data_IF_457858750800
#
_entry.id   IF_457858750800
#
_cell.length_a   1.000
_cell.length_b   1.000
_cell.length_c   1.000
_cell.angle_alpha   90.00
_cell.angle_beta   90.00
_cell.angle_gamma   90.00
#
_symmetry.space_group_name_H-M   'P 1'
#
loop_
_entity.id
_entity.type
_entity.pdbx_description
1 polymer ?
#
# COMPACT_ATOMS: atom_id res chain seq x y z
N UNK A 1 1.99 -34.21 -66.93
CA UNK A 1 2.63 -32.97 -66.88
C UNK A 1 4.28 -32.71 -66.39
N UNK A 2 5.37 -32.92 -66.79
CA UNK A 2 6.31 -31.32 -67.54
C UNK A 2 6.64 -30.46 -66.84
N UNK A 3 7.28 -30.23 -66.01
CA UNK A 3 8.76 -30.12 -66.48
C UNK A 3 10.18 -29.74 -65.92
N UNK A 4 10.99 -30.54 -65.37
CA UNK A 4 12.29 -30.38 -65.84
C UNK A 4 12.93 -29.49 -65.61
N UNK A 5 13.67 -28.96 -64.67
CA UNK A 5 15.23 -28.80 -65.01
C UNK A 5 16.13 -28.62 -63.81
N UNK A 6 17.46 -29.13 -63.53
CA UNK A 6 18.63 -29.50 -64.10
C UNK A 6 19.57 -28.81 -63.26
N UNK A 7 20.05 -29.16 -62.12
CA UNK A 7 21.60 -29.90 -61.64
C UNK A 7 22.35 -28.57 -61.30
N UNK A 8 23.56 -29.17 -60.18
CA UNK A 8 24.82 -28.63 -60.38
C UNK A 8 24.57 -29.16 -58.41
N UNK A 9 25.26 -30.43 -58.33
CA UNK A 9 26.67 -31.14 -58.15
C UNK A 9 27.74 -30.16 -57.70
N UNK A 10 28.73 -30.72 -56.53
CA UNK A 10 29.66 -31.63 -56.69
C UNK A 10 30.51 -31.57 -55.25
N UNK A 11 30.12 -32.92 -54.80
CA UNK A 11 31.32 -34.07 -54.10
C UNK A 11 32.14 -33.49 -53.51
N UNK A 12 32.30 -33.93 -52.14
CA UNK A 12 33.10 -35.24 -51.59
C UNK A 12 34.63 -35.08 -51.47
N UNK A 13 35.30 -34.82 -50.26
CA UNK A 13 36.27 -36.18 -49.67
C UNK A 13 37.61 -36.43 -50.42
N UNK A 14 38.85 -36.51 -49.64
CA UNK A 14 39.63 -37.25 -49.23
C UNK A 14 40.96 -36.96 -49.22
N UNK A 15 41.42 -37.29 -47.59
CA UNK A 15 42.75 -38.15 -47.17
C UNK A 15 44.09 -37.67 -47.37
N UNK A 16 44.93 -37.52 -45.96
CA UNK A 16 46.28 -37.58 -45.74
C UNK A 16 46.94 -37.26 -45.63
N UNK A 17 48.13 -36.65 -45.68
CA UNK A 17 49.94 -37.21 -45.35
C UNK A 17 50.27 -36.92 -43.85
N UNK A 18 50.94 -38.10 -43.51
CA UNK A 18 52.01 -37.81 -42.06
C UNK A 18 52.92 -37.20 -42.54
N UNK A 19 53.67 -36.17 -41.50
CA UNK A 19 54.96 -35.57 -41.35
C UNK A 19 55.28 -35.48 -39.88
N UNK A 20 56.24 -36.49 -39.28
CA UNK A 20 56.78 -35.82 -38.06
C UNK A 20 57.90 -34.66 -38.02
N UNK A 21 57.41 -33.56 -37.48
CA UNK A 21 58.34 -32.76 -36.62
C UNK A 21 57.92 -32.69 -35.35
N UNK A 22 58.97 -33.07 -34.16
CA UNK A 22 58.56 -32.12 -32.72
C UNK A 22 58.74 -30.60 -33.21
N UNK A 23 57.42 -30.38 -32.83
CA UNK A 23 57.41 -29.15 -31.68
C UNK A 23 55.97 -28.71 -31.39
N UNK A 24 56.45 -28.68 -29.87
CA UNK A 24 55.78 -28.41 -29.11
C UNK A 24 54.28 -27.35 -29.89
N UNK A 25 52.99 -27.96 -30.01
CA UNK A 25 51.98 -27.06 -29.95
C UNK A 25 51.09 -27.23 -29.15
N UNK A 26 50.35 -27.06 -28.50
CA UNK A 26 49.03 -26.53 -27.83
C UNK A 26 47.72 -27.69 -27.66
N UNK A 27 47.80 -28.88 -26.87
CA UNK A 27 47.04 -29.15 -26.54
C UNK A 27 45.95 -28.22 -25.86
N UNK A 28 45.98 -27.28 -25.33
CA UNK A 28 45.28 -26.14 -24.51
C UNK A 28 44.16 -25.81 -24.96
N UNK A 29 44.42 -25.78 -26.16
CA UNK A 29 42.74 -25.33 -26.87
C UNK A 29 41.10 -25.62 -26.74
N UNK A 30 41.74 -27.27 -26.43
CA UNK A 30 39.56 -27.66 -26.18
C UNK A 30 39.36 -27.73 -25.29
N UNK A 31 40.00 -28.26 -24.14
CA UNK A 31 39.71 -28.02 -22.80
C UNK A 31 39.07 -26.64 -22.23
N UNK A 32 40.23 -25.35 -22.13
CA UNK A 32 40.15 -24.51 -22.50
C UNK A 32 38.76 -23.66 -23.53
N UNK A 33 38.88 -24.20 -24.23
CA UNK A 33 37.45 -24.03 -25.50
C UNK A 33 36.17 -24.53 -25.05
N UNK A 34 35.96 -25.17 -24.28
CA UNK A 34 34.69 -26.19 -23.31
C UNK A 34 34.56 -25.22 -22.55
N UNK A 35 35.44 -25.18 -21.90
CA UNK A 35 35.86 -24.41 -20.42
C UNK A 35 34.78 -22.42 -20.61
N UNK A 36 35.53 -22.10 -22.03
CA UNK A 36 34.40 -21.03 -22.34
C UNK A 36 33.28 -21.23 -22.72
N UNK A 37 32.45 -22.61 -23.32
CA UNK A 37 31.37 -22.81 -24.03
C UNK A 37 30.55 -22.61 -22.81
N UNK A 38 30.87 -23.68 -21.40
CA UNK A 38 30.45 -23.83 -20.09
C UNK A 38 30.44 -22.31 -19.82
N UNK A 39 31.02 -21.26 -20.07
CA UNK A 39 31.50 -20.50 -18.51
C UNK A 39 30.28 -19.22 -19.60
N UNK A 40 30.00 -19.14 -20.75
CA UNK A 40 29.32 -18.12 -21.56
C UNK A 40 27.97 -19.28 -21.64
N UNK A 41 27.81 -20.08 -20.61
CA UNK A 41 26.55 -20.70 -20.36
C UNK A 41 25.80 -20.36 -19.09
N UNK A 42 27.03 -19.92 -18.37
CA UNK A 42 26.84 -19.76 -16.32
C UNK A 42 26.43 -18.36 -16.38
N UNK A 43 24.98 -18.23 -15.77
CA UNK A 43 24.55 -17.07 -15.76
C UNK A 43 25.12 -16.45 -14.08
N UNK A 44 25.68 -15.41 -13.74
CA UNK A 44 25.41 -14.99 -12.21
C UNK A 44 24.34 -14.81 -11.49
N UNK A 45 24.02 -15.99 -10.58
CA UNK A 45 22.63 -15.93 -10.01
C UNK A 45 22.92 -14.81 -8.61
N UNK A 46 21.75 -13.76 -8.93
CA UNK A 46 21.78 -13.06 -7.99
C UNK A 46 21.14 -13.23 -7.00
N UNK A 47 22.07 -12.96 -5.82
CA UNK A 47 21.39 -13.63 -4.37
C UNK A 47 20.90 -12.07 -3.70
N UNK A 48 19.60 -12.48 -3.79
CA UNK A 48 18.89 -11.01 -3.36
C UNK A 48 18.27 -10.74 -1.61
N UNK A 49 19.37 -10.82 -0.58
CA UNK A 49 19.09 -10.34 0.64
C UNK A 49 18.44 -8.54 0.15
N UNK A 50 17.41 -8.12 0.52
CA UNK A 50 16.63 -6.90 0.92
C UNK A 50 17.51 -6.03 1.09
N UNK A 51 17.84 -4.85 0.44
CA UNK A 51 19.06 -3.77 0.85
C UNK A 51 18.61 -3.16 1.94
N UNK A 52 19.47 -2.76 2.84
CA UNK A 52 19.56 -2.01 4.09
C UNK A 52 20.62 -1.33 4.31
N UNK A 53 21.13 -0.31 4.61
CA UNK A 53 21.77 0.84 4.06
C UNK A 53 22.44 0.56 5.86
N UNK A 54 23.71 0.64 5.87
CA UNK A 54 24.72 0.61 7.02
C UNK A 54 24.56 2.11 7.60
N UNK A 55 25.22 2.35 8.96
CA UNK A 55 25.51 3.65 9.34
C UNK A 55 26.13 4.72 8.39
N UNK A 56 26.97 4.42 7.80
CA UNK A 56 27.55 5.30 6.88
C UNK A 56 27.12 5.34 4.87
N UNK A 57 26.10 4.60 5.00
CA UNK A 57 24.78 4.66 4.20
C UNK A 57 25.57 3.85 2.71
N UNK A 58 26.33 3.05 3.03
CA UNK A 58 26.73 1.70 2.28
C UNK A 58 25.65 0.35 2.26
N UNK A 59 25.27 -0.31 1.38
CA UNK A 59 25.14 -1.30 1.07
C UNK A 59 25.64 -2.26 0.33
N UNK A 60 25.71 -3.38 0.48
CA UNK A 60 26.37 -4.71 0.08
C UNK A 60 24.80 -5.24 -1.10
N UNK A 61 25.54 -5.78 -2.61
CA UNK A 61 25.13 -6.77 -3.54
C UNK A 61 25.86 -7.66 -3.36
N UNK A 62 25.02 -8.91 -3.03
CA UNK A 62 26.25 -10.03 -3.98
C UNK A 62 25.34 -11.15 -4.95
N UNK A 63 26.11 -11.84 -5.23
CA UNK A 63 25.64 -12.76 -5.97
C UNK A 63 26.73 -14.31 -5.84
N UNK A 64 26.20 -15.62 -6.80
CA UNK A 64 26.87 -16.57 -6.74
C UNK A 64 28.29 -16.65 -7.15
N UNK A 65 29.16 -16.70 -6.73
CA UNK A 65 30.57 -16.83 -7.21
C UNK A 65 30.73 -18.05 -8.14
N UNK A 66 31.42 -18.05 -9.06
CA UNK A 66 31.88 -19.41 -9.95
C UNK A 66 33.12 -19.92 -9.39
N UNK A 67 33.87 -19.25 -8.59
CA UNK A 67 35.13 -19.25 -8.55
C UNK A 67 35.79 -20.78 -8.51
N UNK A 68 34.92 -21.55 -7.91
CA UNK A 68 35.86 -23.11 -7.54
C UNK A 68 35.82 -24.11 -9.16
N UNK A 69 35.54 -23.24 -10.32
CA UNK A 69 35.71 -23.80 -11.33
C UNK A 69 36.76 -23.52 -12.24
N UNK A 70 37.79 -22.64 -11.95
CA UNK A 70 38.95 -22.28 -11.98
C UNK A 70 40.31 -22.78 -12.16
N UNK A 71 41.16 -23.50 -12.72
CA UNK A 71 42.38 -23.67 -12.61
C UNK A 71 43.75 -22.88 -13.33
N UNK A 72 44.80 -22.28 -13.20
CA UNK A 72 45.71 -21.91 -14.33
C UNK A 72 45.86 -20.21 -14.03
N UNK A 73 46.26 -19.84 -15.17
CA UNK A 73 46.67 -18.32 -15.28
C UNK A 73 45.50 -16.91 -15.67
N UNK A 74 44.11 -17.48 -15.27
CA UNK A 74 43.15 -17.05 -15.45
C UNK A 74 42.45 -16.04 -14.53
N UNK A 75 41.72 -15.09 -15.09
CA UNK A 75 40.89 -13.87 -13.48
C UNK A 75 39.73 -13.67 -14.09
N UNK A 76 38.75 -13.63 -12.87
CA UNK A 76 37.76 -13.84 -13.19
C UNK A 76 37.34 -12.38 -12.31
N UNK A 77 36.56 -11.45 -12.78
CA UNK A 77 36.12 -10.14 -12.46
C UNK A 77 34.45 -10.40 -13.13
N UNK A 78 33.95 -9.32 -12.65
CA UNK A 78 32.29 -8.84 -12.76
C UNK A 78 32.16 -7.77 -13.10
N UNK A 79 31.55 -7.45 -14.12
CA UNK A 79 30.95 -6.22 -14.92
C UNK A 79 29.81 -5.81 -14.29
N UNK A 80 28.82 -4.83 -13.78
CA UNK A 80 28.43 -4.47 -12.55
C UNK A 80 27.16 -3.23 -14.01
N UNK A 81 26.03 -2.89 -13.73
CA UNK A 81 25.52 -1.93 -14.26
C UNK A 81 24.68 -1.16 -13.62
N UNK A 82 24.07 -0.33 -12.46
CA UNK A 82 23.35 0.28 -11.88
C UNK A 82 22.26 1.28 -13.30
N UNK A 83 21.51 1.50 -13.48
CA UNK A 83 20.42 2.18 -14.13
C UNK A 83 19.49 2.67 -13.51
N UNK A 84 19.24 3.71 -14.09
CA UNK A 84 17.72 4.32 -13.72
C UNK A 84 16.42 3.91 -14.51
N UNK A 85 16.43 2.93 -15.78
CA UNK A 85 15.55 2.83 -16.18
C UNK A 85 15.73 0.36 -16.56
N UNK A 86 14.36 0.20 -16.45
CA UNK A 86 14.83 -1.51 -16.83
C UNK A 86 15.41 -1.72 -17.87
N UNK A 87 15.90 -1.10 -19.14
CA UNK A 87 16.34 -1.22 -19.85
C UNK A 87 17.55 -0.96 -20.00
N UNK A 88 18.55 -0.66 -19.36
CA UNK A 88 19.63 -0.05 -18.96
C UNK A 88 20.12 1.17 -20.18
N UNK A 89 18.77 2.21 -20.66
CA UNK A 89 19.12 3.04 -20.99
C UNK A 89 19.99 4.18 -20.83
N UNK A 90 19.77 4.25 -19.38
CA UNK A 90 20.20 5.20 -18.31
C UNK A 90 20.76 4.70 -17.33
N UNK A 91 22.37 3.95 -17.92
CA UNK A 91 23.29 3.73 -16.72
C UNK A 91 23.77 4.79 -15.85
N UNK A 92 23.36 4.28 -14.55
CA UNK A 92 23.98 5.39 -13.96
C UNK A 92 25.31 5.35 -13.60
N UNK A 93 25.66 4.25 -13.26
CA UNK A 93 27.37 3.26 -12.70
C UNK A 93 27.44 2.62 -13.54
N UNK A 94 28.75 2.07 -13.96
CA UNK A 94 29.44 0.93 -14.46
C UNK A 94 30.56 0.22 -13.13
N UNK A 95 30.87 -0.74 -13.19
CA UNK A 95 32.01 -1.11 -12.00
C UNK A 95 32.07 -2.43 -12.38
N UNK A 96 33.66 -2.80 -11.96
CA UNK A 96 34.44 -3.77 -12.43
C UNK A 96 34.58 -4.26 -11.26
N UNK A 97 34.09 -5.54 -10.18
CA UNK A 97 35.02 -6.06 -9.23
C UNK A 97 35.39 -7.54 -9.47
N UNK A 98 36.17 -7.94 -8.48
CA UNK A 98 36.82 -9.27 -8.34
C UNK A 98 35.92 -9.91 -7.43
N UNK A 99 35.23 -9.50 -6.54
CA UNK A 99 34.89 -10.40 -5.91
C UNK A 99 33.35 -10.45 -5.93
N UNK A 100 32.52 -11.51 -5.39
CA UNK A 100 31.07 -11.68 -5.85
C UNK A 100 29.86 -10.68 -5.41
N UNK A 101 30.26 -9.76 -4.83
CA UNK A 101 29.57 -8.57 -4.48
C UNK A 101 30.42 -7.21 -4.83
N UNK A 102 29.75 -6.61 -4.30
CA UNK A 102 29.94 -4.72 -4.58
C UNK A 102 29.03 -3.95 -3.22
N UNK A 103 29.64 -3.00 -2.83
CA UNK A 103 29.68 -1.91 -2.00
C UNK A 103 29.40 -0.90 -2.46
N UNK A 104 28.15 -0.53 -2.69
CA UNK A 104 27.52 1.16 -2.99
C UNK A 104 27.25 1.72 -1.78
N UNK A 105 27.73 3.31 -2.68
CA UNK A 105 27.68 4.20 -1.73
C UNK A 105 25.54 4.70 -2.26
N UNK A 106 24.80 4.92 -0.59
CA UNK A 106 23.71 6.10 -1.21
C UNK A 106 24.08 7.36 -2.12
N UNK A 107 25.27 8.29 -1.75
CA UNK A 107 25.33 9.28 -2.56
C UNK A 107 25.39 9.12 -4.13
N UNK A 108 25.60 7.41 -4.67
CA UNK A 108 25.74 7.33 -5.56
C UNK A 108 24.35 7.54 -6.84
N UNK A 109 23.24 7.28 -5.98
CA UNK A 109 21.28 7.60 -6.18
C UNK A 109 21.43 8.82 -6.47
N UNK A 110 21.90 9.43 -6.35
CA UNK A 110 21.62 11.06 -6.21
C UNK A 110 21.07 11.33 -4.83
N UNK A 111 20.66 12.92 -4.98
CA UNK A 111 20.29 13.68 -3.59
C UNK A 111 18.65 13.28 -3.36
N UNK A 112 18.26 12.54 -4.27
CA UNK A 112 16.80 11.90 -3.92
C UNK A 112 15.95 10.57 -4.19
N UNK A 113 17.36 10.02 -4.15
CA UNK A 113 16.96 8.65 -4.99
C UNK A 113 16.30 7.96 -5.94
N UNK A 114 15.67 7.07 -5.98
CA UNK A 114 14.73 6.33 -6.71
C UNK A 114 14.44 5.42 -6.84
N UNK A 115 14.13 4.68 -8.11
CA UNK A 115 14.09 3.04 -8.12
C UNK A 115 15.18 2.56 -9.27
N UNK A 116 16.04 1.94 -8.83
CA UNK A 116 16.86 1.28 -9.58
C UNK A 116 17.14 0.16 -10.23
N UNK A 117 17.84 -0.11 -11.06
CA UNK A 117 17.92 -1.54 -11.67
C UNK A 117 19.36 -1.80 -12.33
N UNK A 118 19.59 -3.11 -11.02
CA UNK A 118 21.30 -3.48 -11.00
C UNK A 118 21.35 -5.15 -11.44
N UNK A 119 22.43 -4.99 -12.40
CA UNK A 119 22.37 -6.59 -13.50
C UNK A 119 23.91 -6.27 -12.93
N UNK A 120 24.71 -8.39 -13.18
CA UNK A 120 26.04 -8.34 -13.32
C UNK A 120 26.27 -9.00 -14.52
N UNK A 121 27.30 -9.45 -14.66
CA UNK A 121 28.30 -9.98 -15.78
C UNK A 121 29.36 -10.50 -15.12
N UNK A 122 29.82 -12.16 -15.33
CA UNK A 122 31.20 -12.37 -15.52
C UNK A 122 31.57 -12.05 -16.18
N UNK A 123 32.53 -11.81 -16.54
CA UNK A 123 34.03 -11.14 -17.27
C UNK A 123 35.28 -12.00 -16.57
N UNK A 124 35.52 -13.08 -17.53
CA UNK A 124 36.77 -13.51 -17.70
C UNK A 124 38.12 -13.31 -19.03
N UNK A 125 39.28 -13.12 -18.04
CA UNK A 125 40.54 -12.72 -18.74
C UNK A 125 41.67 -13.75 -19.03
N UNK A 126 42.26 -14.69 -19.85
CA UNK A 126 43.15 -15.17 -20.11
C UNK A 126 44.23 -15.07 -21.05
N UNK A 127 45.31 -15.04 -20.56
CA UNK A 127 46.27 -14.69 -21.37
C UNK A 127 46.47 -15.14 -22.70
N UNK A 128 45.91 -16.64 -23.20
CA UNK A 128 46.14 -17.44 -24.18
C UNK A 128 45.09 -17.18 -25.55
N UNK A 129 43.75 -16.71 -24.62
CA UNK A 129 42.50 -17.15 -25.26
C UNK A 129 41.55 -15.55 -25.31
N UNK A 130 41.72 -14.08 -24.45
CA UNK A 130 41.65 -13.46 -24.67
C UNK A 130 40.62 -13.27 -23.40
N UNK A 131 39.30 -12.19 -23.93
CA UNK A 131 38.41 -11.99 -22.63
C UNK A 131 37.48 -12.44 -23.46
N UNK A 132 36.09 -13.14 -22.48
CA UNK A 132 35.23 -13.67 -22.71
C UNK A 132 33.94 -12.93 -21.45
N UNK A 133 32.65 -12.71 -21.98
CA UNK A 133 31.55 -12.22 -20.79
C UNK A 133 30.56 -13.28 -20.99
N UNK A 134 30.29 -12.97 -19.82
CA UNK A 134 28.64 -14.06 -19.58
C UNK A 134 27.64 -13.11 -20.14
N UNK A 135 26.16 -13.36 -20.25
CA UNK A 135 25.39 -13.24 -20.34
C UNK A 135 24.76 -12.57 -19.05
N UNK A 136 24.05 -11.21 -19.56
CA UNK A 136 23.74 -9.93 -18.49
C UNK A 136 22.91 -11.02 -17.39
N UNK A 137 22.93 -11.10 -15.98
CA UNK A 137 22.23 -11.39 -15.24
C UNK A 137 20.62 -10.90 -15.42
N UNK A 138 19.50 -11.52 -15.14
CA UNK A 138 17.86 -10.87 -14.88
C UNK A 138 17.96 -9.53 -13.97
N UNK A 139 17.77 -8.08 -14.57
CA UNK A 139 17.71 -7.16 -13.33
C UNK A 139 16.72 -7.16 -12.44
N UNK A 140 17.65 -6.90 -11.72
CA UNK A 140 17.35 -6.94 -9.81
C UNK A 140 16.76 -4.87 -9.53
N UNK A 141 15.40 -4.84 -9.12
CA UNK A 141 14.94 -3.71 -9.09
C UNK A 141 15.72 -3.60 -7.04
N UNK A 142 15.52 -2.40 -7.27
CA UNK A 142 15.16 -1.86 -5.47
C UNK A 142 14.85 -0.26 -5.92
N UNK A 143 14.44 -0.34 -4.59
CA UNK A 143 13.97 1.73 -4.35
C UNK A 143 14.64 2.26 -2.60
N UNK A 144 15.14 3.30 -3.12
CA UNK A 144 15.71 3.97 -1.85
C UNK A 144 15.26 5.75 -2.17
N UNK A 145 14.65 6.22 -0.99
CA UNK A 145 14.44 7.65 -1.29
C UNK A 145 14.72 8.54 0.07
N UNK A 146 15.49 8.82 -0.18
CA UNK A 146 15.48 10.71 0.81
C UNK A 146 14.53 10.94 1.26
N UNK A 147 14.15 11.07 2.50
CA UNK A 147 13.39 11.34 3.55
C UNK A 147 13.35 12.98 3.09
N UNK A 148 12.44 13.73 1.83
CA UNK A 148 12.72 15.50 2.37
C UNK A 148 11.38 15.59 1.03
N UNK A 149 11.35 16.97 0.92
CA UNK A 149 9.64 17.58 0.19
C UNK A 149 9.54 16.91 -0.95
N UNK A 150 10.93 16.89 -1.93
CA UNK A 150 10.60 16.24 -3.26
C UNK A 150 10.14 15.01 -3.16
N UNK A 151 10.45 14.19 -2.64
CA UNK A 151 9.94 12.99 -2.41
C UNK A 151 8.63 12.46 -1.85
N UNK A 152 8.69 13.02 -0.62
CA UNK A 152 7.57 13.07 0.85
C UNK A 152 6.81 14.68 0.23
N UNK A 153 6.40 15.67 -0.13
CA UNK A 153 5.80 16.77 0.32
C UNK A 153 5.03 16.52 0.85
N UNK A 154 3.97 15.53 1.14
CA UNK A 154 2.58 15.08 1.98
C UNK A 154 3.19 14.99 2.94
N UNK A 155 4.05 14.19 3.20
CA UNK A 155 4.30 13.38 4.72
C UNK A 155 5.58 13.46 5.61
N UNK A 156 6.73 14.38 4.35
CA UNK A 156 7.90 14.49 5.22
C UNK A 156 8.17 14.19 5.83
N UNK A 157 7.70 15.66 7.08
CA UNK A 157 8.04 15.65 8.32
C UNK A 157 7.15 14.76 9.49
N UNK A 158 6.13 13.69 8.70
CA UNK A 158 5.92 12.53 9.27
C UNK A 158 6.80 11.41 10.00
N UNK A 159 7.89 11.47 8.18
CA UNK A 159 8.79 10.05 8.06
C UNK A 159 10.14 10.75 8.71
N UNK A 160 9.92 11.83 8.72
CA UNK A 160 11.18 12.20 9.60
C UNK A 160 11.39 12.52 11.14
N UNK A 161 10.43 12.87 11.41
CA UNK A 161 10.21 12.60 12.56
C UNK A 161 9.40 11.14 13.69
N UNK A 162 8.99 10.76 12.82
CA UNK A 162 8.42 9.50 13.13
C UNK A 162 7.12 9.79 13.39
N UNK A 163 5.79 8.58 13.38
CA UNK A 163 4.51 8.29 13.81
C UNK A 163 4.18 8.85 15.12
N UNK A 164 3.13 8.57 15.79
CA UNK A 164 2.61 8.12 17.04
C UNK A 164 1.07 7.06 16.64
N UNK A 165 1.21 6.44 17.45
CA UNK A 165 -0.34 5.44 17.61
C UNK A 165 -0.87 5.48 19.20
N UNK A 166 -2.06 5.32 19.12
CA UNK A 166 -2.74 4.81 20.68
C UNK A 166 -2.96 3.75 20.77
N UNK A 167 -1.72 2.92 21.21
CA UNK A 167 -1.89 1.81 22.71
C UNK A 167 -3.23 1.70 23.55
N UNK A 168 -3.24 0.38 24.30
CA UNK A 168 -3.76 0.14 25.21
C UNK A 168 -3.47 0.98 26.41
N UNK A 169 -1.75 1.22 26.76
CA UNK A 169 -1.11 1.43 26.90
C UNK A 169 -0.12 3.21 27.32
N UNK A 170 -1.02 4.00 26.35
CA UNK A 170 -0.63 4.97 26.16
C UNK A 170 -0.28 5.09 24.79
N UNK A 171 0.62 6.54 23.91
CA UNK A 171 0.78 6.74 22.82
C UNK A 171 2.39 6.02 22.61
N UNK A 172 2.95 5.12 21.50
CA UNK A 172 3.51 4.57 21.04
C UNK A 172 4.50 5.47 19.79
N UNK A 173 5.74 6.02 20.10
CA UNK A 173 6.22 6.32 18.79
C UNK A 173 6.24 5.36 18.16
N UNK A 174 6.34 5.78 16.65
CA UNK A 174 6.44 4.69 15.51
C UNK A 174 7.83 5.80 14.53
N UNK A 175 8.66 4.96 14.35
CA UNK A 175 10.41 5.30 13.76
C UNK A 175 9.99 4.43 12.48
N UNK A 176 10.22 5.34 11.36
CA UNK A 176 10.22 5.08 9.86
C UNK A 176 11.69 4.58 9.17
N UNK A 177 12.70 5.59 9.88
CA UNK A 177 13.74 5.50 9.66
C UNK A 177 14.70 5.62 10.77
N UNK A 178 14.76 4.07 10.39
CA UNK A 178 15.09 2.90 11.77
C UNK A 178 16.64 3.61 11.69
N UNK A 179 17.68 3.72 11.22
CA UNK A 179 19.00 3.73 10.95
C UNK A 179 19.48 5.56 11.27
N UNK A 180 18.42 6.22 11.14
CA UNK A 180 18.33 7.64 10.92
C UNK A 180 19.23 8.76 10.36
N UNK A 181 19.85 7.73 8.86
CA UNK A 181 20.13 7.74 7.75
C UNK A 181 19.81 9.32 6.87
N UNK A 182 18.40 9.33 7.44
CA UNK A 182 18.33 10.90 6.33
C UNK A 182 16.74 9.93 5.26
N UNK A 183 17.23 8.66 4.57
CA UNK A 183 16.79 7.42 3.97
C UNK A 183 15.73 6.63 4.54
N UNK A 184 15.06 6.42 2.96
CA UNK A 184 14.04 5.20 3.72
C UNK A 184 14.77 4.35 2.18
N UNK A 185 15.75 3.28 2.88
CA UNK A 185 15.64 1.66 2.20
C UNK A 185 14.62 0.60 1.82
N UNK A 186 15.03 -0.28 0.79
CA UNK A 186 13.93 -1.51 0.30
C UNK A 186 13.84 -1.98 1.65
N UNK A 187 14.32 -2.54 2.79
CA UNK A 187 14.24 -2.82 4.25
C UNK A 187 13.37 -2.02 4.89
N UNK A 188 13.45 -0.63 5.60
CA UNK A 188 12.32 0.20 5.68
C UNK A 188 11.29 0.29 4.86
N UNK A 189 11.22 0.66 3.93
CA UNK A 189 10.25 0.79 3.11
C UNK A 189 9.32 -0.45 2.94
N UNK A 190 9.35 -1.87 2.75
CA UNK A 190 8.69 -2.81 3.19
C UNK A 190 8.21 -3.10 4.55
N UNK A 191 8.84 -2.72 5.49
CA UNK A 191 8.49 -2.45 7.19
C UNK A 191 7.28 -1.41 7.47
N UNK A 192 7.09 -0.70 6.31
CA UNK A 192 6.02 0.56 6.85
C UNK A 192 5.06 0.15 6.37
N UNK A 193 4.04 -0.65 7.28
CA UNK A 193 2.65 -0.89 7.13
C UNK A 193 1.46 -0.12 7.63
N UNK A 194 1.87 0.86 8.60
CA UNK A 194 0.82 2.16 8.87
C UNK A 194 1.84 3.62 8.94
N UNK A 195 1.09 4.69 8.79
CA UNK A 195 0.97 5.66 8.87
C UNK A 195 0.38 6.48 9.80
N UNK A 196 0.89 6.74 11.26
CA UNK A 196 -0.22 7.33 12.29
C UNK A 196 0.27 8.21 13.05
N UNK A 197 -0.50 9.85 13.16
CA UNK A 197 -0.14 10.50 13.95
C UNK A 197 -1.30 10.57 15.50
N UNK A 198 -0.80 11.24 16.13
CA UNK A 198 -1.64 11.80 17.50
C UNK A 198 -1.66 12.62 18.10
N UNK A 199 -2.60 12.67 18.69
CA UNK A 199 -2.43 14.60 19.64
C UNK A 199 -1.96 14.19 20.91
N UNK A 200 -1.02 15.24 21.28
CA UNK A 200 -0.65 15.71 22.42
C UNK A 200 -1.46 16.36 23.57
N UNK A 201 -1.67 16.04 24.50
CA UNK A 201 -2.38 16.41 25.17
C UNK A 201 -1.60 17.43 26.31
N UNK A 202 -2.08 18.90 26.36
CA UNK A 202 -1.41 19.46 27.00
C UNK A 202 -2.36 20.10 28.55
N UNK A 203 -1.74 20.32 29.57
CA UNK A 203 -2.66 21.21 30.42
C UNK A 203 -1.87 22.16 31.16
N UNK A 204 -2.57 23.56 30.86
CA UNK A 204 -2.13 25.18 31.03
C UNK A 204 -3.28 26.10 32.05
N UNK A 205 -2.62 25.94 32.99
CA UNK A 205 -3.75 26.98 33.82
C UNK A 205 -5.02 25.91 34.11
N UNK A 206 -4.80 24.97 34.28
CA UNK A 206 -5.95 23.91 34.74
C UNK A 206 -6.93 23.40 33.64
N UNK A 207 -6.46 24.15 32.11
CA UNK A 207 -7.27 23.74 31.11
C UNK A 207 -6.74 23.12 30.07
N UNK A 208 -6.98 21.79 29.74
CA UNK A 208 -6.95 20.68 29.07
C UNK A 208 -7.39 21.25 27.46
N UNK A 209 -6.14 21.00 26.82
CA UNK A 209 -6.39 21.11 25.51
C UNK A 209 -5.01 20.12 24.62
N UNK A 210 -5.67 20.01 23.28
CA UNK A 210 -5.04 18.91 22.19
C UNK A 210 -4.06 19.71 21.00
N UNK A 211 -2.99 19.18 20.80
CA UNK A 211 -2.40 19.97 19.45
C UNK A 211 -1.91 18.58 18.73
N UNK A 212 -2.27 18.69 17.27
CA UNK A 212 -1.50 17.11 16.55
C UNK A 212 -0.35 17.82 16.82
N UNK A 213 0.58 16.49 17.11
CA UNK A 213 1.76 16.17 16.83
C UNK A 213 2.66 16.70 15.26
N UNK A 214 1.78 16.53 14.54
CA UNK A 214 2.19 16.54 13.07
C UNK A 214 0.52 17.26 11.89
N UNK A 215 1.21 18.26 11.65
CA UNK A 215 0.05 18.50 10.65
C UNK A 215 0.34 18.17 9.28
N UNK A 216 -0.72 17.53 8.92
CA UNK A 216 -0.80 16.44 7.48
C UNK A 216 -2.14 17.47 6.78
N UNK A 217 -1.22 17.67 5.65
CA UNK A 217 -2.78 18.15 4.55
C UNK A 217 -2.83 17.95 3.24
N UNK A 218 -1.73 17.08 3.06
CA UNK A 218 -1.71 16.72 2.03
C UNK A 218 -0.76 14.49 1.99
N UNK A 219 -0.70 14.11 1.27
CA UNK A 219 -0.73 12.73 1.03
C UNK A 219 0.59 12.17 0.52
N UNK A 220 0.76 13.11 -0.67
CA UNK A 220 1.92 13.32 -1.85
C UNK A 220 3.08 12.46 -1.36
N UNK A 221 3.57 11.48 -2.36
CA UNK A 221 4.81 10.96 -2.10
C UNK A 221 4.50 9.76 -1.54
N UNK A 222 3.12 9.44 -0.83
CA UNK A 222 2.71 7.83 -0.58
C UNK A 222 2.39 6.72 -1.18
N UNK A 223 2.49 7.03 -2.69
CA UNK A 223 2.84 6.18 -3.66
C UNK A 223 4.26 4.84 -3.38
N UNK A 224 5.14 5.60 -2.79
CA UNK A 224 6.52 5.46 -2.84
C UNK A 224 6.61 4.38 -1.87
N UNK A 225 5.56 4.22 -1.09
CA UNK A 225 5.47 3.18 0.30
C UNK A 225 3.61 2.08 0.15
N UNK A 226 4.45 0.83 -1.23
CA UNK A 226 3.86 0.11 -1.59
C UNK A 226 3.39 -1.06 -0.65
N UNK A 227 3.95 -1.15 0.40
CA UNK A 227 3.14 -2.21 1.49
C UNK A 227 2.46 -1.53 2.93
N UNK A 228 1.89 -0.22 2.41
CA UNK A 228 1.36 0.35 3.54
C UNK A 228 -0.19 0.22 3.09
N UNK A 229 -0.73 -0.50 4.28
CA UNK A 229 -1.89 -1.32 4.52
C UNK A 229 -3.19 -0.14 5.71
N UNK A 230 -2.46 0.61 6.55
CA UNK A 230 -3.36 1.22 7.06
C UNK A 230 -2.80 2.92 7.71
N UNK A 231 -4.00 3.55 7.66
CA UNK A 231 -3.55 5.12 7.80
C UNK A 231 -4.43 5.35 9.07
N UNK A 232 -3.83 5.99 9.65
CA UNK A 232 -4.56 6.79 11.10
C UNK A 232 -4.09 8.05 11.16
N UNK A 233 -5.01 9.12 10.69
CA UNK A 233 -4.63 10.74 10.96
C UNK A 233 -5.29 11.62 11.83
N UNK A 234 -4.58 12.15 13.07
CA UNK A 234 -4.84 13.01 13.84
C UNK A 234 -4.98 14.55 12.82
N UNK A 235 -6.29 15.22 12.89
CA UNK A 235 -6.05 17.24 12.29
C UNK A 235 -5.48 16.48 10.96
N UNK A 236 -6.08 15.74 10.21
CA UNK A 236 -5.97 15.99 8.72
C UNK A 236 -6.62 17.53 8.12
N UNK A 237 -5.72 18.47 7.50
CA UNK A 237 -6.50 19.89 7.25
C UNK A 237 -6.70 19.65 5.37
N UNK A 238 -6.06 18.99 4.85
CA UNK A 238 -6.60 18.66 3.51
C UNK A 238 -8.21 18.59 2.79
N UNK A 239 -8.46 18.72 2.13
CA UNK A 239 -9.32 18.58 1.10
C UNK A 239 -9.71 17.36 0.60
N UNK A 240 -8.42 16.78 0.28
CA UNK A 240 -8.95 15.59 -0.80
C UNK A 240 -7.53 14.74 -0.05
N UNK A 241 -7.94 13.33 0.02
CA UNK A 241 -7.22 12.30 0.19
C UNK A 241 -7.27 11.12 -1.26
N UNK A 242 -6.04 10.95 -1.51
CA UNK A 242 -5.68 9.96 -3.17
C UNK A 242 -5.02 8.87 -2.65
N UNK A 243 -5.72 7.79 -2.28
CA UNK A 243 -5.11 6.45 -1.85
C UNK A 243 -5.09 5.55 -3.53
N UNK A 244 -5.55 5.97 -4.50
CA UNK A 244 -5.42 5.18 -5.69
C UNK A 244 -5.06 4.36 -5.85
N UNK A 245 -3.40 4.02 -5.60
CA UNK A 245 -1.92 3.64 -6.01
C UNK A 245 -1.48 3.21 -4.70
N UNK A 246 -2.17 2.69 -3.77
CA UNK A 246 -2.06 1.67 -2.53
C UNK A 246 -3.45 0.88 -1.88
N UNK A 247 -3.20 0.33 -1.52
CA UNK A 247 -3.54 -0.63 -0.93
C UNK A 247 -4.19 -0.69 0.31
N UNK A 248 -4.63 0.48 0.63
CA UNK A 248 -5.36 0.82 1.85
C UNK A 248 -6.07 -0.34 2.55
N UNK A 249 -6.37 -1.00 3.17
CA UNK A 249 -7.62 -1.75 3.94
C UNK A 249 -8.48 -0.49 5.02
N UNK A 250 -7.27 0.32 5.84
CA UNK A 250 -8.20 0.88 7.01
C UNK A 250 -7.38 2.47 7.04
N UNK A 251 -8.86 3.14 6.73
CA UNK A 251 -8.34 4.93 7.06
C UNK A 251 -9.24 5.45 8.15
N UNK A 252 -8.62 6.24 9.10
CA UNK A 252 -9.15 7.21 10.13
C UNK A 252 -8.35 8.01 9.93
N UNK A 253 -9.56 8.96 10.24
CA UNK A 253 -9.29 10.79 10.57
C UNK A 253 -9.94 11.29 11.63
N UNK A 254 -9.12 11.74 12.43
CA UNK A 254 -9.70 12.00 13.83
C UNK A 254 -9.69 13.74 13.51
N UNK A 255 -10.47 14.87 13.97
CA UNK A 255 -10.09 16.04 13.79
C UNK A 255 -9.61 16.96 12.74
N UNK A 256 -10.26 16.49 11.54
CA UNK A 256 -10.60 16.79 9.72
C UNK A 256 -10.88 18.49 10.58
N UNK A 257 -10.02 19.17 9.85
CA UNK A 257 -10.25 20.46 9.60
C UNK A 257 -10.63 21.01 8.48
N UNK A 258 -11.05 20.37 7.33
CA UNK A 258 -11.35 21.00 6.19
C UNK A 258 -13.04 21.40 5.79
N UNK A 259 -13.19 22.15 5.84
CA UNK A 259 -14.97 22.63 5.18
C UNK A 259 -16.00 21.10 4.18
N UNK A 260 -14.77 20.84 3.44
CA UNK A 260 -15.05 19.85 2.50
C UNK A 260 -13.99 18.96 2.17
N UNK A 261 -14.55 17.41 2.47
CA UNK A 261 -13.32 16.62 2.52
C UNK A 261 -13.87 15.47 1.07
N UNK A 262 -13.19 14.91 0.07
CA UNK A 262 -13.19 14.26 -0.73
C UNK A 262 -12.18 12.94 -0.44
N UNK A 263 -12.80 11.86 -0.81
CA UNK A 263 -11.79 10.69 -0.16
C UNK A 263 -11.70 9.92 -1.31
N UNK A 264 -10.56 8.92 -1.75
CA UNK A 264 -10.13 8.10 -2.88
C UNK A 264 -9.49 7.26 -2.22
N UNK A 265 -10.34 6.20 -2.07
CA UNK A 265 -9.84 5.21 -1.04
C UNK A 265 -10.52 3.95 -1.73
N UNK A 266 -10.05 3.36 -3.19
CA UNK A 266 -10.80 2.42 -3.92
C UNK A 266 -10.96 1.05 -2.75
N UNK A 267 -9.65 0.55 -2.40
CA UNK A 267 -9.36 -0.48 -1.34
C UNK A 267 -9.96 -0.16 -0.14
N UNK A 268 -10.00 0.72 0.51
CA UNK A 268 -10.47 0.95 1.79
C UNK A 268 -11.66 0.07 2.42
N UNK A 269 -11.70 -0.79 2.95
CA UNK A 269 -12.72 -1.86 3.85
C UNK A 269 -13.57 -1.20 4.87
N UNK A 270 -12.26 -0.18 5.47
CA UNK A 270 -12.84 0.55 6.83
C UNK A 270 -12.48 2.16 6.57
N UNK A 271 -13.55 2.80 6.72
CA UNK A 271 -13.25 4.15 6.40
C UNK A 271 -14.11 5.18 8.14
N UNK A 272 -13.02 5.49 8.81
CA UNK A 272 -13.24 6.46 9.71
C UNK A 272 -13.22 7.99 9.26
N UNK A 273 -14.12 8.57 9.93
CA UNK A 273 -14.02 10.26 9.62
C UNK A 273 -14.62 10.85 11.09
N UNK A 274 -13.76 11.50 11.71
CA UNK A 274 -14.52 12.31 12.81
C UNK A 274 -13.72 14.22 12.64
N UNK A 275 -14.48 14.79 12.25
CA UNK A 275 -14.32 16.29 12.09
C UNK A 275 -13.87 17.17 13.26
N UNK A 276 -12.77 18.01 13.36
CA UNK A 276 -12.97 18.65 14.86
C UNK A 276 -14.27 19.90 15.16
N UNK A 277 -14.53 19.42 16.22
CA UNK A 277 -15.77 20.04 16.45
C UNK A 277 -16.00 21.81 16.21
N UNK A 278 -14.54 22.66 15.98
CA UNK A 278 -14.60 23.68 15.58
C UNK A 278 -14.82 23.85 14.05
N UNK A 279 -14.49 22.78 13.42
CA UNK A 279 -14.97 22.69 12.16
C UNK A 279 -16.41 22.77 11.29
N UNK A 280 -16.50 23.58 10.31
CA UNK A 280 -17.90 23.31 9.81
C UNK A 280 -17.69 22.36 8.52
N UNK A 281 -18.01 21.17 8.66
CA UNK A 281 -17.62 20.26 7.69
C UNK A 281 -18.80 20.18 6.86
N UNK A 282 -18.72 20.66 5.72
CA UNK A 282 -20.21 21.47 4.59
C UNK A 282 -20.57 19.96 3.97
N UNK A 283 -19.65 19.62 3.81
CA UNK A 283 -19.21 17.95 2.87
C UNK A 283 -18.48 16.90 3.18
N UNK A 284 -19.15 15.91 3.24
CA UNK A 284 -18.04 14.76 2.84
C UNK A 284 -18.65 13.67 1.51
N UNK A 285 -17.28 13.58 0.81
CA UNK A 285 -17.34 12.77 -0.52
C UNK A 285 -16.65 11.51 -0.14
N UNK A 286 -17.36 10.47 -0.03
CA UNK A 286 -16.58 8.67 -0.13
C UNK A 286 -17.59 8.14 -0.93
N UNK A 287 -17.60 8.96 -2.38
CA UNK A 287 -18.36 7.75 -3.66
C UNK A 287 -16.66 7.28 -3.94
N UNK A 288 -15.48 7.76 -4.29
CA UNK A 288 -14.74 6.62 -4.26
C UNK A 288 -13.65 5.65 -3.78
N UNK A 289 -14.93 5.29 -2.85
CA UNK A 289 -14.26 3.89 -1.84
C UNK A 289 -14.63 2.81 -1.77
N UNK A 290 -14.46 1.93 -3.02
CA UNK A 290 -15.00 0.98 -3.47
C UNK A 290 -15.13 -0.50 -2.71
N UNK A 291 -14.44 -0.48 -1.74
CA UNK A 291 -14.66 -1.69 -1.46
C UNK A 291 -14.72 -1.60 0.50
N UNK A 292 -16.02 -0.08 0.76
CA UNK A 292 -15.84 0.20 2.16
C UNK A 292 -17.24 -0.81 2.78
N UNK A 293 -16.46 -1.66 3.70
CA UNK A 293 -17.88 -2.43 4.69
C UNK A 293 -18.56 -1.66 5.88
N UNK A 294 -17.40 -0.62 6.22
CA UNK A 294 -17.20 -0.44 7.77
C UNK A 294 -17.34 1.27 7.06
N UNK A 295 -18.07 2.25 7.23
CA UNK A 295 -18.32 3.57 7.27
C UNK A 295 -18.55 4.44 8.42
N UNK A 296 -17.66 5.10 9.23
CA UNK A 296 -18.27 5.96 10.43
C UNK A 296 -17.94 7.44 9.66
N UNK A 297 -18.95 8.17 9.59
CA UNK A 297 -19.05 9.19 9.14
C UNK A 297 -19.51 10.56 10.23
N UNK A 298 -18.69 11.47 11.02
CA UNK A 298 -19.18 12.78 11.72
C UNK A 298 -18.81 13.20 10.37
N UNK A 299 -20.54 14.37 10.80
CA UNK A 299 -20.51 15.50 10.13
C UNK A 299 -19.49 16.34 11.63
N UNK A 300 -20.02 17.67 11.10
CA UNK A 300 -19.66 19.30 12.25
C UNK A 300 -20.64 20.21 11.97
N UNK A 301 -21.49 20.89 13.07
CA UNK A 301 -22.45 21.67 12.95
C UNK A 301 -23.49 21.61 11.55
N UNK A 302 -23.65 20.28 11.86
CA UNK A 302 -25.28 19.85 11.10
C UNK A 302 -24.46 19.93 9.54
N UNK A 303 -23.84 19.06 9.01
CA UNK A 303 -22.88 18.97 7.66
C UNK A 303 -24.51 18.44 6.65
N UNK A 304 -24.21 19.26 5.80
CA UNK A 304 -25.29 19.38 4.37
C UNK A 304 -25.28 18.13 3.66
N UNK A 305 -24.11 17.41 3.13
CA UNK A 305 -23.80 16.90 1.95
C UNK A 305 -22.85 15.36 2.54
N UNK A 306 -23.74 14.32 2.59
CA UNK A 306 -22.83 13.12 2.63
C UNK A 306 -23.29 12.22 1.06
N UNK A 307 -22.11 12.13 0.45
CA UNK A 307 -22.06 11.25 -0.57
C UNK A 307 -21.34 10.10 -0.02
N UNK A 308 -22.25 9.10 -0.53
CA UNK A 308 -21.90 7.33 0.26
C UNK A 308 -20.99 6.63 -1.24
N UNK A 309 -20.10 5.66 -0.62
CA UNK A 309 -19.93 4.93 -1.90
C UNK A 309 -20.72 4.50 -2.76
N UNK A 310 -19.92 4.38 -3.92
CA UNK A 310 -20.41 4.57 -5.63
C UNK A 310 -21.18 3.19 -5.31
N UNK A 311 -20.39 1.70 -5.31
CA UNK A 311 -20.02 0.83 -5.37
C UNK A 311 -20.90 0.01 -3.77
N UNK A 312 -22.42 0.15 -4.02
CA UNK A 312 -23.24 -0.21 -3.23
C UNK A 312 -23.05 -1.82 -2.45
N UNK A 313 -22.68 -2.81 -2.99
CA UNK A 313 -22.34 -4.09 -2.64
C UNK A 313 -21.33 -4.69 -1.73
N UNK A 314 -20.84 -3.52 -0.87
CA UNK A 314 -19.72 -3.95 0.36
C UNK A 314 -20.38 -3.36 1.38
N UNK A 315 -20.75 -2.71 1.89
CA UNK A 315 -21.13 -2.10 2.67
C UNK A 315 -22.29 -2.10 3.87
N UNK A 316 -21.59 -3.04 4.46
CA UNK A 316 -22.37 -3.56 5.77
C UNK A 316 -22.72 -2.88 6.80
N UNK A 317 -21.83 -1.55 7.46
CA UNK A 317 -22.14 -1.08 8.23
C UNK A 317 -22.39 0.46 8.00
N UNK A 318 -22.89 1.23 8.31
CA UNK A 318 -23.20 2.85 7.93
C UNK A 318 -23.49 3.05 9.82
N UNK A 319 -22.23 4.02 10.21
CA UNK A 319 -22.61 5.02 11.16
C UNK A 319 -22.67 6.57 10.94
N UNK A 320 -23.20 7.38 10.58
CA UNK A 320 -23.97 9.01 10.80
C UNK A 320 -23.78 9.63 11.80
N UNK A 321 -23.13 10.64 12.23
CA UNK A 321 -23.59 11.49 12.98
C UNK A 321 -23.76 13.31 13.08
N UNK A 322 -24.48 14.27 13.25
CA UNK A 322 -24.13 15.59 13.20
C UNK A 322 -24.59 15.65 11.84
N UNK A 323 -24.58 14.82 11.11
CA UNK A 323 -25.70 15.47 9.44
C UNK A 323 -27.51 16.65 9.51
N UNK A 324 -27.47 17.39 8.76
CA UNK A 324 -28.94 17.78 8.76
C UNK A 324 -28.41 17.48 7.14
N UNK A 325 -29.68 16.25 6.77
CA UNK A 325 -29.58 15.75 5.55
C UNK A 325 -31.43 15.98 5.25
N UNK A 326 -31.48 16.19 3.85
CA UNK A 326 -32.69 16.13 3.62
C UNK A 326 -33.33 15.43 2.79
N UNK A 327 -32.39 13.83 2.73
CA UNK A 327 -33.18 12.80 2.39
C UNK A 327 -31.64 11.59 2.66
N UNK A 328 -32.02 10.48 3.38
CA UNK A 328 -31.20 9.61 3.07
C UNK A 328 -31.76 8.02 2.56
N UNK A 329 -31.46 7.66 1.34
CA UNK A 329 -32.09 6.69 0.63
C UNK A 329 -30.58 5.71 0.17
N UNK A 330 -30.83 4.61 1.39
CA UNK A 330 -30.39 3.41 1.63
C UNK A 330 -30.90 1.97 0.44
N UNK A 331 -31.67 2.14 0.02
CA UNK A 331 -32.46 1.32 -1.15
C UNK A 331 -31.36 0.36 -1.75
N UNK A 332 -30.27 0.99 -2.39
CA UNK A 332 -29.55 0.73 -3.32
C UNK A 332 -28.34 -0.44 -2.34
N UNK A 333 -28.26 -0.01 -0.87
CA UNK A 333 -26.83 -0.72 -0.67
C UNK A 333 -28.00 -1.83 0.28
N UNK A 334 -28.26 -3.12 -0.69
CA UNK A 334 -29.08 -4.86 -0.15
C UNK A 334 -28.24 -5.16 0.86
N UNK A 335 -26.64 -5.38 1.15
CA UNK A 335 -25.90 -5.55 1.90
C UNK A 335 -25.73 -5.13 3.59
N UNK A 336 -26.42 -3.63 3.55
CA UNK A 336 -26.59 -3.30 5.04
C UNK A 336 -26.64 -4.14 5.58
N UNK A 337 -26.06 -4.45 6.99
CA UNK A 337 -26.41 -4.97 7.89
C UNK A 337 -26.77 -4.46 9.50
N UNK A 338 -26.50 -2.94 9.47
CA UNK A 338 -26.49 -2.38 10.69
C UNK A 338 -26.43 -0.94 10.27
N UNK A 339 -27.29 -0.23 10.71
CA UNK A 339 -27.43 1.52 10.55
C UNK A 339 -27.06 2.17 12.15
N UNK A 340 -26.58 3.27 11.76
CA UNK A 340 -26.64 3.83 13.36
C UNK A 340 -26.91 5.39 12.72
N UNK A 341 -27.69 6.09 13.33
CA UNK A 341 -27.63 7.68 13.22
C UNK A 341 -27.97 8.53 14.65
N UNK A 342 -27.04 9.12 14.16
CA UNK A 342 -26.95 9.94 15.95
C UNK A 342 -26.75 11.43 15.74
N UNK A 343 -27.20 11.90 16.54
CA UNK A 343 -27.59 13.69 16.55
C UNK A 343 -27.95 14.22 15.10
N UNK A 344 -28.50 13.83 14.51
CA UNK A 344 -29.26 14.41 13.25
C UNK A 344 -30.17 14.82 12.92
N UNK A 345 -30.49 15.94 12.10
CA UNK A 345 -31.50 16.32 11.75
C UNK A 345 -31.68 15.27 10.28
N UNK A 346 -32.95 14.85 10.15
CA UNK A 346 -33.34 14.09 8.73
C UNK A 346 -34.94 13.49 8.62
N UNK A 347 -35.37 14.24 7.95
CA UNK A 347 -36.78 13.90 7.58
C UNK A 347 -37.23 12.57 6.92
N UNK A 348 -36.56 12.31 5.89
CA UNK A 348 -36.80 11.32 5.32
C UNK A 348 -35.55 10.64 5.48
N UNK A 349 -35.76 8.80 5.38
CA UNK A 349 -35.14 8.15 5.36
C UNK A 349 -36.01 6.63 4.21
N UNK A 350 -34.98 6.35 3.46
CA UNK A 350 -35.70 4.97 2.62
C UNK A 350 -34.89 4.00 2.77
N UNK A 351 -35.10 2.93 3.30
CA UNK A 351 -34.45 1.72 3.48
C UNK A 351 -35.33 0.61 3.72
N UNK A 352 -35.96 -0.04 2.61
CA UNK A 352 -37.33 -0.83 2.77
C UNK A 352 -36.36 -1.72 1.80
N UNK A 353 -35.73 -1.82 0.58
CA UNK A 353 -34.93 -2.32 0.06
C UNK A 353 -33.56 -3.26 0.97
N UNK A 354 -33.23 -2.75 1.96
CA UNK A 354 -32.17 -3.27 3.14
C UNK A 354 -32.50 -4.51 3.79
N UNK A 355 -32.61 -5.51 2.57
CA UNK A 355 -33.55 -7.20 3.53
C UNK A 355 -31.87 -7.84 4.13
N UNK A 356 -30.67 -7.40 4.42
CA UNK A 356 -30.01 -7.58 5.49
C UNK A 356 -29.52 -7.07 6.73
N UNK A 357 -30.69 -5.72 6.70
CA UNK A 357 -30.56 -4.99 8.34
C UNK A 357 -30.56 -5.83 8.95
N UNK A 358 -29.95 -5.89 10.33
CA UNK A 358 -30.10 -6.59 11.55
C UNK A 358 -30.33 -5.56 12.51
N UNK A 359 -29.95 -4.17 12.73
CA UNK A 359 -29.92 -3.89 13.89
C UNK A 359 -29.94 -2.20 13.36
N UNK A 360 -30.94 -1.18 13.71
CA UNK A 360 -31.00 0.39 13.87
C UNK A 360 -31.03 0.86 15.29
N UNK A 361 -30.19 1.90 15.07
CA UNK A 361 -30.28 3.11 16.38
C UNK A 361 -30.10 4.12 15.64
N UNK A 362 -31.34 5.03 16.31
CA UNK A 362 -31.78 6.19 16.21
C UNK A 362 -31.70 7.18 17.72
N UNK A 363 -30.56 8.05 17.56
CA UNK A 363 -29.90 8.53 19.09
C UNK A 363 -30.14 9.69 18.66
N UNK A 364 -31.28 11.27 19.56
CA UNK A 364 -31.03 12.10 19.84
C UNK A 364 -31.12 12.71 17.56
N UNK A 365 -32.09 12.00 16.80
CA UNK A 365 -32.09 12.00 15.83
C UNK A 365 -33.71 13.01 15.57
N UNK A 366 -33.61 13.93 15.02
CA UNK A 366 -34.51 14.99 14.55
C UNK A 366 -35.03 15.05 13.54
N UNK A 367 -36.52 15.94 13.48
CA UNK A 367 -37.25 15.57 12.05
C UNK A 367 -37.78 14.03 11.51
N UNK A 368 -37.18 13.32 11.94
CA UNK A 368 -37.78 11.66 11.53
C UNK A 368 -38.91 11.49 12.26
N UNK A 369 -40.00 11.84 10.79
CA UNK A 369 -41.59 10.87 11.47
C UNK A 369 -41.76 9.63 11.49
N UNK A 370 -41.31 9.10 10.57
CA UNK A 370 -41.33 7.46 10.81
C UNK A 370 -40.10 6.91 9.69
N UNK A 371 -40.29 5.43 10.45
CA UNK A 371 -39.52 4.50 9.30
C UNK A 371 -40.36 3.37 9.08
N UNK A 372 -40.44 2.55 7.67
CA UNK A 372 -40.85 1.99 7.35
C UNK A 372 -39.57 0.55 7.36
N UNK A 373 -39.13 -0.57 7.75
CA UNK A 373 -38.35 -1.21 7.64
C UNK A 373 -39.13 -2.54 7.67
N UNK A 374 -40.64 -3.03 7.17
CA UNK A 374 -41.21 -4.22 7.07
C UNK A 374 -40.51 -5.27 6.29
N UNK A 375 -40.20 -5.12 5.38
CA UNK A 375 -39.21 -5.53 4.02
C UNK A 375 -38.43 -6.12 4.72
N UNK A 376 -37.24 -5.15 6.05
CA UNK A 376 -36.11 -5.72 6.46
C UNK A 376 -36.19 -7.11 7.67
N UNK A 377 -36.04 -8.00 6.17
CA UNK A 377 -36.81 -9.00 6.85
C UNK A 377 -35.95 -10.43 8.00
N UNK A 378 -34.58 -9.62 8.28
CA UNK A 378 -33.17 -9.86 9.08
C UNK A 378 -33.42 -8.99 10.08
N UNK A 379 -34.25 -8.43 10.63
CA UNK A 379 -34.07 -7.11 11.32
C UNK A 379 -34.38 -7.69 12.93
N UNK A 380 -33.21 -7.18 13.35
CA UNK A 380 -33.44 -8.24 15.12
C UNK A 380 -33.97 -7.07 15.94
N UNK A 381 -33.37 -6.02 15.81
CA UNK A 381 -33.10 -4.79 17.33
C UNK A 381 -33.17 -3.20 16.64
N UNK A 382 -33.98 -2.57 17.29
CA UNK A 382 -34.45 -1.40 16.68
C UNK A 382 -34.03 -0.90 18.09
N UNK A 383 -33.67 0.56 18.71
CA UNK A 383 -33.71 1.34 19.63
C UNK A 383 -34.07 2.85 19.23
N UNK A 384 -35.04 3.59 19.67
CA UNK A 384 -35.56 4.94 19.41
C UNK A 384 -34.73 5.35 20.60
N UNK A 385 -33.61 6.18 20.80
CA UNK A 385 -33.27 7.27 21.88
C UNK A 385 -33.46 8.61 21.92
N UNK A 386 -34.28 9.11 22.25
CA UNK A 386 -34.27 10.89 22.47
C UNK A 386 -34.58 11.39 21.30
N UNK A 387 -35.35 10.69 20.66
CA UNK A 387 -35.61 11.11 19.06
C UNK A 387 -37.18 11.17 19.60
N UNK A 388 -37.82 12.46 19.79
CA UNK A 388 -38.82 12.79 19.74
C UNK A 388 -40.18 12.62 18.86
N UNK A 389 -39.58 13.25 17.50
CA UNK A 389 -39.89 13.07 16.38
C UNK A 389 -40.85 11.73 15.78
N UNK A 390 -40.03 11.04 16.43
CA UNK A 390 -39.92 9.92 16.13
C UNK A 390 -40.47 8.95 16.69
N UNK A 391 -42.05 8.59 16.71
CA UNK A 391 -42.84 7.69 17.95
C UNK A 391 -42.53 6.20 17.24
N UNK A 392 -42.77 5.11 18.34
CA UNK A 392 -42.30 3.86 17.74
C UNK A 392 -43.42 3.37 17.33
N UNK A 393 -44.74 3.82 17.57
CA UNK A 393 -46.13 3.54 16.60
C UNK A 393 -45.91 4.24 15.33
N UNK A 394 -44.32 4.42 14.51
CA UNK A 394 -44.50 4.93 13.27
C UNK A 394 -43.36 4.64 12.66
N UNK A 395 -42.73 3.39 13.65
CA UNK A 395 -41.66 2.76 13.23
C UNK A 395 -42.31 0.93 13.16
N UNK A 396 -42.66 1.17 11.06
CA UNK A 396 -42.68 -0.23 11.30
C UNK A 396 -41.92 -1.25 10.72
N UNK A 397 -41.98 -2.56 11.26
CA UNK A 397 -40.81 -4.00 11.08
C UNK A 397 -41.42 -4.73 11.18
N UNK A 398 -40.24 -5.96 10.45
CA UNK A 398 -41.34 -7.59 10.59
C UNK A 398 -41.71 -8.06 12.60
N UNK A 399 -42.93 -8.55 12.39
CA UNK A 399 -43.08 -8.97 13.61
C UNK A 399 -41.93 -9.37 14.79
N UNK A 400 -41.15 -10.13 14.64
CA UNK A 400 -40.20 -10.74 15.29
C UNK A 400 -38.89 -9.83 15.52
N UNK A 401 -39.07 -8.77 14.86
CA UNK A 401 -38.26 -7.77 15.66
C UNK A 401 -38.63 -6.91 17.03
N UNK A 402 -37.82 -6.96 17.46
CA UNK A 402 -37.71 -6.05 18.88
C UNK A 402 -37.33 -4.66 18.85
N UNK A 403 -38.19 -4.21 19.32
CA UNK A 403 -38.19 -2.61 19.42
C UNK A 403 -38.43 -2.10 20.57
N UNK A 404 -37.28 -1.20 21.05
CA UNK A 404 -37.71 -0.50 22.19
C UNK A 404 -36.91 0.95 22.24
N UNK A 405 -37.47 1.40 23.11
CA UNK A 405 -37.53 3.01 23.53
C UNK A 405 -36.34 3.36 25.03
N UNK A 406 -35.61 4.00 24.19
CA UNK A 406 -34.41 4.14 25.32
C UNK A 406 -33.96 3.82 26.00
N UNK A 407 -33.33 1.84 25.24
CA UNK A 407 -32.85 1.35 26.13
C UNK A 407 -30.94 1.31 25.41
N UNK A 408 -30.96 2.14 24.36
CA UNK A 408 -29.68 2.14 23.70
C UNK A 408 -29.26 1.05 23.28
N UNK A 409 -28.35 0.73 22.62
CA UNK A 409 -27.51 -0.39 22.30
C UNK A 409 -27.88 -1.69 22.62
N UNK A 410 -28.74 -2.14 23.44
CA UNK A 410 -28.82 -3.62 24.15
C UNK A 410 -28.68 -4.41 23.29
N UNK A 411 -28.90 -4.46 22.07
CA UNK A 411 -28.13 -5.91 21.85
C UNK A 411 -26.60 -6.38 21.45
N UNK A 412 -25.91 -5.22 22.08
CA UNK A 412 -24.59 -5.46 21.97
C UNK A 412 -24.07 -6.51 23.18
N UNK A 413 -24.58 -7.20 24.17
CA UNK A 413 -24.81 -8.12 25.28
C UNK A 413 -25.24 -9.62 24.29
N UNK A 414 -25.68 -9.25 23.07
CA UNK A 414 -26.35 -10.78 22.77
C UNK A 414 -25.70 -11.12 22.07
N UNK A 415 -25.55 -12.51 22.22
CA UNK A 415 -24.84 -13.88 21.63
C UNK A 415 -25.06 -13.21 19.73
N UNK A 416 -26.23 -13.49 19.69
CA UNK A 416 -26.51 -12.90 18.35
C UNK A 416 -25.97 -11.80 17.39
N UNK A 417 -25.39 -10.53 18.35
CA UNK A 417 -24.76 -9.71 18.02
C UNK A 417 -23.80 -10.21 17.99
N UNK A 418 -22.73 -10.50 18.79
CA UNK A 418 -21.42 -11.12 18.60
C UNK A 418 -20.90 -11.80 17.55
N UNK A 419 -21.90 -12.97 17.52
CA UNK A 419 -21.59 -13.85 15.80
C UNK A 419 -21.90 -13.14 14.79
N UNK A 420 -22.49 -11.87 14.54
CA UNK A 420 -22.87 -10.84 13.51
C UNK A 420 -21.60 -10.33 13.32
N UNK A 421 -21.05 -9.90 14.22
CA UNK A 421 -19.76 -9.35 13.85
C UNK A 421 -18.55 -9.44 13.62
N UNK A 422 -18.47 -10.80 13.85
CA UNK A 422 -18.01 -12.14 13.50
C UNK A 422 -17.27 -11.72 11.91
N UNK A 423 -18.75 -12.03 11.23
CA UNK A 423 -19.08 -11.82 9.89
C UNK A 423 -18.90 -10.70 9.02
N UNK A 424 -18.96 -9.32 9.93
CA UNK A 424 -18.34 -7.81 9.52
C UNK A 424 -16.87 -7.51 9.74
N UNK A 425 -16.16 -7.97 10.65
CA UNK A 425 -15.04 -8.36 10.70
C UNK A 425 -14.37 -9.16 9.46
#
# INVERSE_FOLDING_TARGET
>A
MKIIKTVLSVNKIILLAAGVMAGIMITTSSAEAEAAESIISTIPYLNYNPIEFDKKGEFEISWGSIESYYQGDSTVSYECELAADKGFKKVVKTFEVTEAKVLLDKMMLGKNGGTFYFHVRTKFVNKDVGTWHSNWSQPKTFSCFTINKANFPGIFKLLKKGGRNYGFDGIKEVIYDKNEDGWLDECEISTILQLSTANINYVKKGIHYSKPYIKISSLKGIEKLPNLSSISLSHFSGKKIDLKNNKIGYLSLTGVKSKKLTIIAPDAETVNIQPDYRTKLSKLDVRKCDKVRVLTAYGANKSKVLKLPRVKKHLKVLSISDFSLKNLNLNAYKNLQQLYIYDSVLPNLKLNKCRNLRYMYFYFVKNLSKVDARQCRKLRGVDVYSSPSLPLSRVKVPAKTKITQNKGKWWYGTNAYKNDMKKIN
#
